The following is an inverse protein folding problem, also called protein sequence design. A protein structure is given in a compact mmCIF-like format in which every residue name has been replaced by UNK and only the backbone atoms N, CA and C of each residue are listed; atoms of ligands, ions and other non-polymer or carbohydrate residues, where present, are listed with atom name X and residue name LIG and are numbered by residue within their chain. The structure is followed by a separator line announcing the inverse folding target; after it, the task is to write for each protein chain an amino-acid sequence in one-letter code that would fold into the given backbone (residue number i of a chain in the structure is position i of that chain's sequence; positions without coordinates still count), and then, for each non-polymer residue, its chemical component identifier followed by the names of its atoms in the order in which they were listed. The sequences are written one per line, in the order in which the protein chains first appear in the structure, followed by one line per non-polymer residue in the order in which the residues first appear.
data_IF_444503502376
#
_entry.id   IF_444503502376
#
_cell.length_a   1.000
_cell.length_b   1.000
_cell.length_c   1.000
_cell.angle_alpha   90.00
_cell.angle_beta   90.00
_cell.angle_gamma   90.00
#
_symmetry.space_group_name_H-M   'P 1'
#
loop_
_entity.id
_entity.type
_entity.pdbx_description
1 polymer ?
#
# COMPACT_ATOMS: atom_id res chain seq x y z
N UNK A 1 -9.97 9.05 -6.99
CA UNK A 1 -9.85 7.97 -6.96
C UNK A 1 -8.85 7.10 -7.34
N UNK A 2 -8.50 6.10 -6.86
CA UNK A 2 -7.12 5.51 -7.85
C UNK A 2 -7.21 4.53 -8.41
N UNK A 3 -7.04 4.16 -9.90
CA UNK A 3 -7.59 2.99 -10.28
C UNK A 3 -6.42 1.75 -10.32
N UNK A 4 -6.86 0.56 -10.53
CA UNK A 4 -5.79 -0.20 -10.04
C UNK A 4 -4.41 -0.71 -10.72
N UNK A 5 -4.08 0.14 -11.73
CA UNK A 5 -3.11 0.62 -12.60
C UNK A 5 -1.93 1.00 -11.75
N UNK A 6 -3.11 1.91 -11.20
CA UNK A 6 -1.97 2.80 -10.40
C UNK A 6 -1.59 2.79 -9.12
N UNK A 7 -2.73 1.80 -8.50
CA UNK A 7 -2.29 0.99 -7.20
C UNK A 7 -0.99 0.38 -7.52
N UNK A 8 -0.97 -0.62 -8.37
CA UNK A 8 0.20 -1.52 -8.76
C UNK A 8 1.28 -0.55 -9.18
N UNK A 9 1.15 0.59 -9.41
CA UNK A 9 2.59 1.37 -9.61
C UNK A 9 2.73 1.71 -8.44
N UNK A 10 2.13 2.56 -7.54
CA UNK A 10 2.51 2.81 -6.43
C UNK A 10 3.24 1.74 -5.61
N UNK A 11 2.75 0.71 -5.61
CA UNK A 11 2.86 -0.36 -4.77
C UNK A 11 4.66 -0.54 -5.12
N UNK A 12 4.90 -0.78 -6.71
CA UNK A 12 6.31 -0.65 -7.22
C UNK A 12 7.47 -0.10 -6.60
N UNK A 13 6.72 0.98 -6.58
CA UNK A 13 7.45 2.49 -6.35
C UNK A 13 7.68 2.24 -4.88
N UNK A 14 6.90 1.89 -4.15
CA UNK A 14 7.54 2.07 -2.96
C UNK A 14 8.19 0.90 -2.59
N UNK A 15 7.78 -0.05 -2.83
CA UNK A 15 8.65 -1.43 -3.01
C UNK A 15 10.12 -1.17 -3.20
N UNK A 16 10.11 -0.77 -4.39
CA UNK A 16 11.66 -0.08 -4.98
C UNK A 16 12.50 0.89 -3.90
N UNK A 17 11.70 1.52 -3.42
CA UNK A 17 12.20 3.06 -2.05
C UNK A 17 12.29 2.51 -1.31
N UNK A 18 11.88 1.76 -0.13
CA UNK A 18 11.60 1.56 0.92
C UNK A 18 11.60 -0.05 0.78
N UNK A 19 12.04 -1.12 0.03
CA UNK A 19 12.20 -2.44 0.45
C UNK A 19 11.07 -3.12 1.61
N UNK A 20 11.42 -3.83 2.29
CA UNK A 20 10.59 -4.32 3.60
C UNK A 20 9.63 -3.68 4.26
N UNK A 21 9.90 -2.24 4.27
CA UNK A 21 9.19 -1.05 5.18
C UNK A 21 7.70 -0.77 4.59
N UNK A 22 7.95 -0.82 3.20
CA UNK A 22 7.31 -0.35 2.02
C UNK A 22 5.92 -0.80 2.52
N UNK A 23 5.55 -2.18 3.43
CA UNK A 23 4.18 -2.28 3.46
C UNK A 23 4.04 -1.70 4.37
N UNK A 24 5.55 -1.19 6.07
CA UNK A 24 4.93 -0.58 6.99
C UNK A 24 4.24 0.95 6.59
N UNK A 25 4.87 1.46 5.42
CA UNK A 25 4.90 2.64 5.06
C UNK A 25 3.21 2.88 4.69
N UNK A 26 2.73 1.61 3.62
CA UNK A 26 1.39 2.14 3.22
C UNK A 26 0.59 1.71 4.21
N UNK A 27 0.64 1.23 5.12
CA UNK A 27 -0.33 0.98 6.58
C UNK A 27 -0.91 2.19 7.37
N UNK A 28 0.49 3.10 7.37
CA UNK A 28 0.72 4.21 8.30
C UNK A 28 0.09 4.86 7.31
N UNK A 29 0.02 5.05 6.20
CA UNK A 29 -0.75 6.35 5.45
C UNK A 29 -2.09 6.31 5.44
N UNK A 30 -2.70 4.80 5.75
CA UNK A 30 -3.59 4.20 5.73
C UNK A 30 -4.55 4.71 7.34
N UNK A 31 -3.96 4.64 8.20
CA UNK A 31 -4.07 4.40 9.30
C UNK A 31 -4.27 6.50 9.61
N UNK A 32 -3.23 7.15 8.95
CA UNK A 32 -3.57 8.63 8.68
C UNK A 32 -4.33 9.18 7.40
N UNK A 33 -5.07 8.46 6.95
CA UNK A 33 -6.23 8.78 6.19
C UNK A 33 -7.56 8.44 7.08
N UNK A 34 -7.46 7.33 8.18
CA UNK A 34 -8.77 7.12 9.09
C UNK A 34 -8.43 8.16 9.86
N UNK A 35 -7.80 8.37 10.66
CA UNK A 35 -7.34 9.60 11.85
C UNK A 35 -8.49 11.01 10.92
N UNK A 36 -8.06 11.18 9.68
CA UNK A 36 -8.99 12.17 8.99
C UNK A 36 -10.17 12.38 8.81
N UNK A 37 -10.85 10.78 8.77
CA UNK A 37 -12.07 10.76 8.24
C UNK A 37 -11.88 10.71 6.40
N UNK A 38 -10.70 9.92 6.25
CA UNK A 38 -10.93 9.97 5.14
C UNK A 38 -10.65 8.77 4.28
N UNK A 39 -11.71 7.94 4.76
CA UNK A 39 -12.26 6.44 4.28
C UNK A 39 -11.92 6.29 3.23
N UNK A 40 -12.27 6.71 2.21
CA UNK A 40 -12.27 6.02 0.41
C UNK A 40 -10.01 6.07 0.27
N UNK A 41 -9.51 6.84 0.77
CA UNK A 41 -8.31 6.84 0.46
C UNK A 41 -7.50 5.77 1.38
N UNK A 42 -7.85 5.98 2.38
CA UNK A 42 -7.10 4.41 3.53
C UNK A 42 -7.66 3.18 2.62
N UNK A 43 -8.68 3.24 2.28
CA UNK A 43 -8.77 1.75 1.36
C UNK A 43 -8.02 1.54 0.33
N UNK A 44 -7.84 3.17 -0.35
CA UNK A 44 -6.69 2.55 -1.64
C UNK A 44 -5.27 2.35 -1.11
N UNK A 45 -5.05 2.96 0.26
CA UNK A 45 -3.70 2.88 1.25
C UNK A 45 -3.64 1.41 1.49
N UNK A 46 -4.80 0.36 1.67
CA UNK A 46 -4.49 -0.88 2.16
C UNK A 46 -4.31 -1.09 0.98
N UNK A 47 -5.35 -1.06 -0.26
CA UNK A 47 -4.93 -2.29 -1.68
C UNK A 47 -4.22 -1.78 -1.74
N UNK A 48 -3.30 -1.10 -1.94
CA UNK A 48 -1.45 -0.81 -2.31
C UNK A 48 -0.57 -1.50 -1.39
N UNK A 49 -1.35 -1.72 0.09
CA UNK A 49 -0.51 -2.46 1.10
C UNK A 49 -0.52 -4.00 0.70
N UNK A 50 -1.85 -4.12 0.32
CA UNK A 50 -1.66 -5.67 -0.30
C UNK A 50 -1.12 -5.79 -1.79
N UNK A 51 -1.38 -5.01 -2.35
CA UNK A 51 -0.56 -5.10 -3.57
C UNK A 51 0.95 -5.45 -3.11
N UNK A 52 1.72 -4.29 -2.22
CA UNK A 52 2.97 -5.23 -2.15
C UNK A 52 2.97 -6.25 -1.24
N UNK A 53 2.48 -6.65 -0.80
CA UNK A 53 2.65 -7.94 -0.06
C UNK A 53 2.64 -8.86 -1.35
N UNK A 54 1.74 -8.95 -2.27
CA UNK A 54 1.86 -9.62 -3.31
C UNK A 54 2.85 -9.91 -4.21
N UNK A 55 3.58 -8.81 -4.53
CA UNK A 55 4.92 -8.67 -4.92
C UNK A 55 5.78 -8.99 -4.60
N UNK A 56 5.99 -9.01 -3.39
CA UNK A 56 6.87 -10.01 -2.65
C UNK A 56 6.82 -11.21 -2.54
N UNK A 57 5.81 -11.44 -3.47
CA UNK A 57 5.98 -13.03 -3.04
C UNK A 57 5.21 -13.50 -2.14
N UNK A 58 4.52 -15.05 -1.69
CA UNK A 58 4.26 -15.77 -0.58
C UNK A 58 5.44 -16.30 -0.31
N UNK A 59 5.60 -15.71 1.27
CA UNK A 59 6.79 -15.97 1.91
C UNK A 59 6.84 -17.10 1.98
N UNK A 60 6.70 -17.75 2.11
CA UNK A 60 6.76 -18.42 2.95
C UNK A 60 7.46 -19.10 3.53
N UNK A 61 8.08 -19.05 4.12
CA UNK A 61 8.51 -19.24 4.44
C UNK A 61 8.64 -19.49 5.14
#
# INVERSE_FOLDING_TARGET
MISEIQIHTIARQMLEKHGLTAIAQAARNAVACESKGDDEEAREWRHVEDAIKMMRGPQQS
#
